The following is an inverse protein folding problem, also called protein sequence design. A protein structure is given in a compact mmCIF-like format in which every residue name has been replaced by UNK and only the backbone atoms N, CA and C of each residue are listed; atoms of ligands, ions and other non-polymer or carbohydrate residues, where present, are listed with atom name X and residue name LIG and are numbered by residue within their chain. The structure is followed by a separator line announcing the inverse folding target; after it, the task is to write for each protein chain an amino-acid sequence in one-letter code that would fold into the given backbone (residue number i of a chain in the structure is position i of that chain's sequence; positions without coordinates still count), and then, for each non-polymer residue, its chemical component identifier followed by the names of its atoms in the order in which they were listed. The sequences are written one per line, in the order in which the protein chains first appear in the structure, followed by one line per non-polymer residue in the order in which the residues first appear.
data_IF_491025937619
#
_entry.id   IF_491025937619
#
_cell.length_a   1.000
_cell.length_b   1.000
_cell.length_c   1.000
_cell.angle_alpha   90.00
_cell.angle_beta   90.00
_cell.angle_gamma   90.00
#
_symmetry.space_group_name_H-M   'P 1'
#
loop_
_entity.id
_entity.type
_entity.pdbx_description
1 polymer ?
#
# COMPACT_ATOMS: atom_id res chain seq x y z
N UNK A 1 -5.22 5.29 -12.35
CA UNK A 1 -4.39 4.46 -12.92
C UNK A 1 -4.61 3.62 -14.21
N UNK A 2 -3.73 4.01 -15.48
CA UNK A 2 -4.46 2.66 -16.64
C UNK A 2 -4.06 1.72 -15.80
N UNK A 3 -4.81 0.54 -16.37
CA UNK A 3 -4.73 -0.78 -16.26
C UNK A 3 -3.66 -1.01 -17.04
N UNK A 4 -2.29 -1.53 -16.43
CA UNK A 4 -1.20 -2.47 -16.55
C UNK A 4 -1.13 -3.89 -16.27
N UNK A 5 -1.21 -4.68 -16.76
CA UNK A 5 -1.16 -5.97 -16.46
C UNK A 5 0.04 -6.68 -17.05
N UNK A 6 1.29 -6.81 -16.43
CA UNK A 6 1.85 -7.26 -16.68
C UNK A 6 2.65 -8.86 -16.51
N UNK A 7 3.03 -9.55 -17.52
CA UNK A 7 2.82 -11.21 -17.32
C UNK A 7 4.99 -11.00 -17.41
N UNK A 8 5.55 -11.25 -16.11
CA UNK A 8 7.10 -11.45 -16.26
C UNK A 8 7.27 -12.72 -16.72
N UNK A 9 8.15 -12.99 -17.35
CA UNK A 9 9.12 -13.83 -17.54
C UNK A 9 10.63 -14.04 -18.14
N UNK A 10 11.60 -13.79 -16.96
CA UNK A 10 12.77 -14.13 -17.53
C UNK A 10 13.34 -15.34 -18.43
N UNK A 11 13.49 -14.93 -19.40
CA UNK A 11 14.08 -16.12 -20.44
C UNK A 11 15.89 -16.10 -20.13
N UNK A 12 16.18 -17.42 -19.24
CA UNK A 12 17.43 -17.48 -18.83
C UNK A 12 17.97 -18.24 -20.06
N UNK A 13 18.88 -17.60 -21.31
CA UNK A 13 19.67 -17.80 -22.29
C UNK A 13 20.94 -19.01 -21.43
N UNK A 14 20.48 -20.08 -21.60
CA UNK A 14 21.34 -21.04 -21.48
C UNK A 14 22.16 -20.99 -22.95
N UNK A 15 23.74 -20.76 -22.68
CA UNK A 15 24.35 -21.15 -23.97
C UNK A 15 24.98 -22.35 -24.12
N UNK A 16 24.25 -23.26 -24.53
CA UNK A 16 24.32 -24.30 -25.38
C UNK A 16 25.61 -24.57 -26.62
N UNK A 17 26.56 -24.99 -25.39
CA UNK A 17 27.62 -25.41 -26.78
C UNK A 17 27.48 -26.87 -27.09
N UNK A 18 27.58 -26.81 -28.61
CA UNK A 18 26.94 -27.65 -29.72
C UNK A 18 28.53 -28.76 -29.29
N UNK A 19 28.04 -29.86 -29.12
CA UNK A 19 28.87 -31.46 -29.43
C UNK A 19 27.97 -32.07 -30.26
N UNK A 20 27.91 -32.70 -31.30
CA UNK A 20 27.07 -33.08 -31.94
C UNK A 20 27.83 -34.95 -31.76
N UNK A 21 26.31 -35.66 -30.86
CA UNK A 21 26.92 -36.89 -31.02
C UNK A 21 25.71 -37.64 -31.63
N UNK A 22 25.44 -38.63 -32.44
CA UNK A 22 23.83 -39.38 -32.55
C UNK A 22 23.26 -40.30 -31.84
N UNK A 23 22.47 -40.76 -31.51
CA UNK A 23 21.82 -42.09 -30.75
C UNK A 23 21.39 -41.81 -29.52
N UNK A 24 19.77 -41.92 -29.24
CA UNK A 24 19.30 -42.24 -28.31
C UNK A 24 17.87 -41.90 -27.84
N UNK A 25 16.72 -42.22 -28.34
CA UNK A 25 15.16 -42.33 -27.57
C UNK A 25 14.70 -40.87 -27.81
N UNK A 26 13.56 -40.73 -28.09
CA UNK A 26 12.53 -39.65 -27.70
C UNK A 26 11.89 -39.62 -26.49
N UNK A 27 13.38 -38.38 -25.65
CA UNK A 27 12.84 -38.20 -24.58
C UNK A 27 11.31 -37.43 -24.54
N UNK A 28 10.60 -37.92 -24.02
CA UNK A 28 9.02 -37.62 -23.46
C UNK A 28 10.01 -36.54 -22.25
N UNK A 29 9.86 -35.20 -22.94
CA UNK A 29 9.89 -34.04 -22.10
C UNK A 29 9.02 -33.66 -21.64
N UNK A 30 8.64 -33.91 -20.45
CA UNK A 30 7.25 -33.76 -19.83
C UNK A 30 7.38 -31.60 -19.69
N UNK A 31 6.41 -31.26 -20.75
CA UNK A 31 6.17 -29.84 -20.41
C UNK A 31 5.89 -29.73 -19.10
N UNK A 32 6.77 -29.09 -18.81
CA UNK A 32 6.77 -28.59 -17.01
C UNK A 32 5.84 -27.73 -16.69
N UNK A 33 4.56 -28.67 -15.75
CA UNK A 33 3.20 -27.76 -15.28
C UNK A 33 3.84 -26.70 -15.12
N UNK A 34 3.55 -25.17 -15.78
CA UNK A 34 4.00 -24.37 -15.47
C UNK A 34 2.77 -23.42 -14.82
N UNK A 35 2.68 -23.07 -13.61
CA UNK A 35 1.61 -22.74 -12.72
C UNK A 35 1.67 -21.85 -12.55
N UNK A 36 0.51 -20.62 -13.00
CA UNK A 36 0.28 -18.77 -13.21
C UNK A 36 -0.67 -18.59 -11.96
N UNK A 37 0.65 -17.72 -11.12
CA UNK A 37 -0.47 -17.43 -10.17
C UNK A 37 -0.63 -15.87 -10.50
N UNK A 38 -1.64 -15.13 -10.20
CA UNK A 38 -2.42 -14.31 -10.48
C UNK A 38 -2.74 -13.43 -9.21
N UNK A 39 -1.76 -12.01 -9.25
CA UNK A 39 -1.81 -11.05 -8.40
C UNK A 39 -2.58 -9.83 -8.58
N UNK A 40 -3.33 -9.91 -8.36
CA UNK A 40 -4.08 -8.23 -8.19
C UNK A 40 -3.94 -7.35 -6.90
N UNK A 41 -3.86 -6.05 -7.53
CA UNK A 41 -3.14 -5.56 -6.14
C UNK A 41 -3.73 -4.11 -6.64
N UNK A 42 -4.17 -3.28 -5.47
CA UNK A 42 -3.94 -1.67 -5.08
C UNK A 42 -2.86 -1.19 -4.47
N UNK A 43 -1.46 -1.89 -5.10
CA UNK A 43 -0.08 -1.54 -5.10
C UNK A 43 0.67 -1.51 -6.53
N UNK A 44 1.45 -0.33 -6.27
CA UNK A 44 2.26 0.02 -8.15
C UNK A 44 2.67 -1.36 -7.69
N UNK A 45 2.97 -1.86 -9.38
CA UNK A 45 4.06 -2.77 -9.14
C UNK A 45 5.89 -2.06 -8.73
N UNK A 46 6.26 -1.02 -9.34
CA UNK A 46 7.19 -0.50 -8.67
C UNK A 46 7.91 -0.89 -7.07
N UNK A 47 6.93 -0.54 -6.39
CA UNK A 47 6.79 -1.28 -5.33
C UNK A 47 6.98 -2.36 -4.39
N UNK A 48 6.21 -3.59 -5.22
CA UNK A 48 6.54 -5.06 -5.24
C UNK A 48 7.32 -5.79 -5.88
N UNK A 49 7.80 -5.05 -6.97
CA UNK A 49 9.17 -5.88 -7.90
C UNK A 49 9.90 -6.26 -6.82
N UNK A 50 10.46 -5.62 -6.24
CA UNK A 50 11.72 -6.52 -5.15
C UNK A 50 11.28 -8.02 -4.69
N UNK A 51 9.81 -7.67 -4.43
CA UNK A 51 9.12 -9.29 -3.36
C UNK A 51 9.06 -10.24 -4.71
N UNK A 52 8.32 -9.66 -5.86
CA UNK A 52 8.19 -10.38 -6.73
C UNK A 52 9.12 -10.81 -7.50
N UNK A 53 10.42 -10.27 -7.64
CA UNK A 53 11.49 -10.58 -8.52
C UNK A 53 11.86 -11.87 -7.48
N UNK A 54 12.26 -11.86 -6.32
CA UNK A 54 12.45 -12.53 -5.04
C UNK A 54 12.01 -13.73 -5.16
N UNK A 55 10.47 -13.63 -5.00
CA UNK A 55 9.43 -14.77 -5.34
C UNK A 55 9.71 -15.79 -6.25
N UNK A 56 9.61 -14.92 -7.69
CA UNK A 56 10.18 -16.00 -8.55
C UNK A 56 11.63 -16.37 -8.68
N UNK A 57 12.40 -16.22 -8.02
CA UNK A 57 14.12 -16.66 -7.87
C UNK A 57 14.02 -17.94 -6.95
N UNK A 58 12.42 -18.00 -6.19
CA UNK A 58 12.17 -18.76 -5.27
C UNK A 58 11.63 -19.86 -6.08
N UNK A 59 10.86 -19.38 -6.73
CA UNK A 59 9.86 -20.98 -7.29
C UNK A 59 9.68 -20.29 -8.55
N UNK A 60 10.96 -20.89 -9.93
CA UNK A 60 11.01 -20.85 -10.98
C UNK A 60 10.19 -21.50 -11.60
N UNK A 61 9.19 -22.20 -10.87
CA UNK A 61 8.07 -23.13 -12.03
C UNK A 61 6.66 -22.03 -11.52
N UNK A 62 6.56 -21.08 -10.60
CA UNK A 62 5.43 -20.28 -10.79
C UNK A 62 5.61 -19.02 -11.95
N UNK A 63 4.81 -18.50 -12.39
CA UNK A 63 5.04 -17.76 -13.50
C UNK A 63 3.85 -16.52 -12.85
N UNK A 64 4.54 -15.36 -12.46
CA UNK A 64 3.65 -14.25 -12.05
C UNK A 64 2.63 -13.42 -12.67
N UNK A 65 1.50 -13.25 -12.64
CA UNK A 65 0.92 -12.33 -13.71
C UNK A 65 0.29 -11.28 -12.72
N UNK A 66 0.73 -10.05 -12.81
CA UNK A 66 0.48 -8.97 -11.81
C UNK A 66 -0.47 -8.12 -12.37
N UNK A 67 -1.38 -7.31 -11.74
CA UNK A 67 -2.05 -6.35 -12.38
C UNK A 67 -2.50 -5.65 -10.82
N UNK A 68 -1.73 -3.88 -11.16
CA UNK A 68 -1.92 -3.02 -10.31
C UNK A 68 -2.90 -2.43 -10.83
N UNK A 69 -4.35 -2.40 -10.14
CA UNK A 69 -5.32 -1.92 -10.23
C UNK A 69 -6.12 -1.24 -8.83
N UNK A 70 -7.21 0.22 -8.83
CA UNK A 70 -7.60 0.67 -7.86
C UNK A 70 -8.19 -0.40 -6.70
N UNK A 71 -8.09 -0.02 -5.85
CA UNK A 71 -8.00 -0.33 -4.69
C UNK A 71 -10.47 -0.47 -4.48
N UNK A 72 -10.87 0.03 -4.73
CA UNK A 72 -12.86 0.21 -5.38
C UNK A 72 -12.89 -0.39 -6.32
N UNK A 73 -11.40 -0.85 -7.51
CA UNK A 73 -12.26 -1.64 -8.87
C UNK A 73 -11.85 -2.49 -8.56
N UNK A 74 -10.78 -3.13 -7.62
CA UNK A 74 -10.42 -4.39 -7.17
C UNK A 74 -11.21 -4.74 -6.34
N UNK A 75 -11.81 -4.09 -5.38
CA UNK A 75 -13.16 -5.02 -4.23
C UNK A 75 -14.42 -5.05 -4.87
N UNK A 76 -14.40 -4.23 -5.90
CA UNK A 76 -16.00 -4.47 -7.04
C UNK A 76 -15.82 -5.81 -8.10
N UNK A 77 -14.38 -5.61 -8.58
CA UNK A 77 -13.96 -6.58 -9.39
C UNK A 77 -14.14 -8.39 -8.45
N UNK A 78 -13.29 -8.19 -7.34
CA UNK A 78 -13.31 -9.66 -6.91
C UNK A 78 -15.31 -10.19 -6.34
N UNK A 79 -15.76 -8.85 -5.75
CA UNK A 79 -17.16 -9.23 -5.51
C UNK A 79 -18.01 -9.51 -6.58
N UNK A 80 -18.29 -8.63 -7.79
CA UNK A 80 -18.56 -9.11 -9.15
C UNK A 80 -18.16 -10.45 -9.61
N UNK A 81 -17.27 -11.88 -9.11
CA UNK A 81 -16.50 -12.39 -9.68
C UNK A 81 -16.51 -12.33 -11.40
N UNK A 82 -15.49 -11.22 -11.52
CA UNK A 82 -15.12 -11.04 -12.79
C UNK A 82 -13.95 -12.15 -13.27
N UNK A 83 -14.48 -12.42 -14.36
CA UNK A 83 -12.90 -13.57 -15.26
C UNK A 83 -11.96 -12.88 -15.44
N UNK A 84 -10.31 -13.46 -15.33
CA UNK A 84 -10.25 -14.24 -14.45
C UNK A 84 -10.14 -13.67 -13.21
N UNK A 85 -10.46 -14.43 -12.34
CA UNK A 85 -10.33 -14.03 -10.59
C UNK A 85 -9.18 -14.50 -10.43
N UNK A 86 -8.01 -13.36 -9.25
CA UNK A 86 -6.77 -12.91 -8.51
C UNK A 86 -6.79 -14.55 -7.61
N UNK A 87 -5.67 -15.42 -7.79
CA UNK A 87 -5.49 -16.02 -6.87
C UNK A 87 -5.49 -15.37 -5.13
N UNK A 88 -4.02 -14.18 -5.33
CA UNK A 88 -4.16 -13.46 -4.54
C UNK A 88 -4.55 -11.85 -4.45
N UNK A 89 -5.00 -11.57 -3.72
CA UNK A 89 -5.62 -9.91 -3.73
C UNK A 89 -4.73 -9.21 -2.64
N UNK A 90 -4.28 -8.08 -3.00
CA UNK A 90 -3.20 -7.15 -2.24
C UNK A 90 -4.00 -5.55 -1.97
N UNK A 91 -3.79 -4.62 -0.69
CA UNK A 91 -4.48 -3.61 -0.93
C UNK A 91 -3.58 -2.90 0.52
N UNK A 92 -3.72 -1.71 0.43
CA UNK A 92 -3.99 -1.04 2.17
C UNK A 92 -5.15 -0.58 2.24
N UNK A 93 -6.41 -0.47 1.34
CA UNK A 93 -7.67 -0.24 2.48
C UNK A 93 -8.12 -1.02 2.79
N UNK A 94 -7.90 -0.78 4.10
CA UNK A 94 -8.11 -1.34 5.28
C UNK A 94 -9.64 -2.10 5.63
N UNK A 95 -10.14 -0.95 5.68
CA UNK A 95 -11.82 -1.42 5.22
C UNK A 95 -11.97 -2.31 4.05
N UNK A 96 -11.95 -1.94 2.97
CA UNK A 96 -12.36 -2.87 1.89
C UNK A 96 -12.21 -4.42 1.74
N UNK A 97 -10.87 -4.56 2.41
CA UNK A 97 -10.01 -5.53 2.56
C UNK A 97 -10.86 -6.73 3.79
N UNK A 98 -10.84 -5.86 5.11
CA UNK A 98 -11.35 -6.38 5.60
C UNK A 98 -12.89 -6.92 5.67
N UNK A 99 -13.70 -6.29 5.10
CA UNK A 99 -15.05 -6.37 4.31
C UNK A 99 -14.83 -8.22 3.43
N UNK A 100 -14.12 -7.63 2.49
CA UNK A 100 -13.91 -8.64 1.91
C UNK A 100 -14.01 -10.15 2.53
N UNK A 101 -12.80 -10.04 3.26
CA UNK A 101 -13.22 -11.25 3.90
C UNK A 101 -13.98 -11.62 5.32
N UNK A 102 -14.33 -10.42 6.06
CA UNK A 102 -15.50 -10.59 6.55
C UNK A 102 -16.95 -11.64 5.91
N UNK A 103 -16.96 -11.07 4.20
CA UNK A 103 -18.21 -11.07 3.49
C UNK A 103 -17.24 -13.09 2.93
N UNK A 104 -16.54 -13.68 3.33
CA UNK A 104 -16.50 -14.60 3.10
C UNK A 104 -15.72 -14.85 1.56
N UNK A 105 -15.12 -14.29 1.00
CA UNK A 105 -14.27 -14.23 -0.20
C UNK A 105 -12.63 -14.80 0.00
N UNK A 106 -12.32 -14.68 1.53
CA UNK A 106 -10.82 -15.18 1.63
C UNK A 106 -10.58 -16.89 1.71
N UNK A 107 -10.03 -17.32 1.33
CA UNK A 107 -9.42 -19.01 2.09
C UNK A 107 -9.10 -18.45 3.14
N UNK A 108 -8.98 -19.76 3.95
CA UNK A 108 -8.39 -19.47 5.32
C UNK A 108 -6.76 -20.36 5.39
N UNK A 109 -5.91 -20.02 5.77
CA UNK A 109 -4.73 -20.29 5.57
C UNK A 109 -3.70 -19.89 6.93
N UNK A 110 -2.92 -20.34 7.87
CA UNK A 110 -2.54 -20.49 8.58
C UNK A 110 -0.51 -20.34 7.81
N UNK A 111 0.07 -19.48 7.41
CA UNK A 111 1.20 -19.57 7.13
C UNK A 111 2.70 -20.45 7.98
N UNK A 112 3.79 -20.94 7.72
CA UNK A 112 4.16 -21.33 8.48
C UNK A 112 5.44 -20.12 8.70
N UNK A 113 4.93 -19.64 9.88
CA UNK A 113 5.63 -18.01 9.91
C UNK A 113 7.09 -18.39 11.11
N UNK A 114 6.95 -19.80 11.65
CA UNK A 114 8.26 -20.54 12.93
C UNK A 114 8.70 -21.55 11.71
N UNK A 115 9.99 -21.27 11.81
CA UNK A 115 11.14 -22.68 10.82
C UNK A 115 10.54 -23.83 11.69
N UNK A 116 10.42 -23.69 13.09
CA UNK A 116 10.13 -25.76 13.23
C UNK A 116 8.57 -25.39 14.07
N UNK A 117 7.65 -26.31 14.69
CA UNK A 117 6.70 -26.94 15.14
C UNK A 117 6.51 -26.41 16.60
N UNK A 118 7.62 -25.70 17.24
CA UNK A 118 7.36 -25.26 18.51
C UNK A 118 8.14 -23.92 18.90
N UNK A 119 7.89 -23.20 17.32
CA UNK A 119 8.76 -21.73 17.40
C UNK A 119 7.66 -20.63 18.06
N UNK A 120 8.18 -19.98 18.36
CA UNK A 120 7.12 -18.26 18.61
C UNK A 120 6.84 -17.36 17.41
N UNK A 121 5.89 -17.25 16.82
CA UNK A 121 4.77 -17.15 16.06
C UNK A 121 5.50 -15.28 16.22
N UNK A 122 6.15 -15.20 14.69
CA UNK A 122 6.91 -13.87 14.89
C UNK A 122 6.42 -12.74 13.95
N UNK A 123 4.94 -13.04 13.16
CA UNK A 123 4.13 -12.18 13.24
C UNK A 123 3.29 -11.86 14.30
N UNK A 124 3.11 -10.16 14.71
CA UNK A 124 2.52 -9.64 15.52
C UNK A 124 0.88 -10.07 15.51
N UNK A 125 0.04 -10.18 16.52
CA UNK A 125 -1.41 -10.57 16.76
C UNK A 125 -2.20 -9.24 15.63
N UNK A 126 -1.70 -8.01 15.98
CA UNK A 126 -2.01 -7.38 15.27
C UNK A 126 -2.24 -7.18 13.85
N UNK A 127 -1.84 -7.75 13.00
CA UNK A 127 -0.99 -8.14 11.71
C UNK A 127 -2.28 -9.06 11.14
N UNK A 128 -2.51 -10.26 12.08
CA UNK A 128 -3.76 -11.08 11.17
C UNK A 128 -4.83 -11.31 11.84
N UNK A 129 -6.28 -11.27 10.87
CA UNK A 129 -7.25 -11.31 11.39
C UNK A 129 -8.04 -13.09 10.60
N UNK A 130 -8.06 -14.01 11.20
CA UNK A 130 -8.85 -15.23 11.59
C UNK A 130 -8.20 -15.91 10.00
N UNK A 131 -6.91 -15.93 10.44
CA UNK A 131 -5.85 -16.42 8.93
C UNK A 131 -6.13 -16.30 7.90
N UNK A 132 -7.52 -15.47 7.55
CA UNK A 132 -7.98 -14.99 6.55
C UNK A 132 -6.90 -13.79 5.68
N UNK A 133 -6.82 -12.58 6.73
CA UNK A 133 -5.97 -11.68 6.19
C UNK A 133 -4.83 -11.46 6.58
N UNK A 134 -4.20 -10.90 6.03
CA UNK A 134 -2.58 -11.17 6.61
C UNK A 134 -1.95 -9.58 6.64
N UNK A 135 -1.79 -8.71 7.39
CA UNK A 135 -1.08 -7.24 7.47
C UNK A 135 0.15 -7.77 6.68
N UNK A 136 1.51 -7.25 6.13
CA UNK A 136 2.47 -7.56 5.86
C UNK A 136 3.77 -6.26 6.17
N UNK A 137 2.87 -5.00 6.17
CA UNK A 137 3.57 -3.44 5.96
C UNK A 137 3.29 -2.60 6.95
N UNK A 138 3.80 -1.95 7.56
CA UNK A 138 3.64 -0.76 8.27
C UNK A 138 3.65 0.54 8.16
N UNK A 139 2.50 1.54 7.15
CA UNK A 139 2.93 2.40 6.17
C UNK A 139 2.01 3.58 7.26
N UNK A 140 3.47 4.66 7.35
CA UNK A 140 3.00 5.92 7.91
C UNK A 140 2.27 6.68 6.91
N UNK A 141 0.88 7.35 7.04
CA UNK A 141 0.57 8.71 6.14
C UNK A 141 1.59 9.97 6.67
N UNK A 142 2.07 10.60 5.40
CA UNK A 142 2.67 11.54 5.71
C UNK A 142 2.24 12.75 4.97
N UNK A 143 2.37 14.18 5.48
CA UNK A 143 2.80 15.60 4.47
C UNK A 143 4.01 15.14 3.94
N UNK A 144 3.38 15.83 2.50
CA UNK A 144 4.79 16.23 1.43
C UNK A 144 4.72 17.47 1.24
N UNK A 145 6.11 18.21 1.27
CA UNK A 145 6.47 19.66 0.78
C UNK A 145 7.16 19.47 -0.30
N UNK A 146 6.70 20.30 -1.56
CA UNK A 146 8.10 20.73 -2.64
C UNK A 146 8.75 21.56 -1.79
N UNK A 147 10.42 20.61 -2.00
CA UNK A 147 11.79 21.20 -1.70
C UNK A 147 12.30 22.64 -1.65
N UNK A 148 12.23 22.92 -3.34
CA UNK A 148 12.46 24.29 -3.97
C UNK A 148 11.36 25.14 -2.77
N UNK A 149 10.37 25.53 -2.69
CA UNK A 149 9.44 26.49 -1.84
C UNK A 149 9.61 26.04 -0.51
N UNK A 150 10.58 25.15 -0.13
CA UNK A 150 10.80 25.22 1.22
C UNK A 150 11.99 25.91 1.64
N UNK A 151 12.43 26.68 0.73
CA UNK A 151 14.19 27.40 0.97
C UNK A 151 13.82 28.25 1.70
N UNK A 152 14.37 28.47 3.09
CA UNK A 152 14.63 29.70 3.65
C UNK A 152 13.57 29.64 4.43
N UNK A 153 12.26 28.50 4.43
CA UNK A 153 10.73 28.61 5.65
C UNK A 153 11.21 27.22 6.56
N UNK A 154 10.80 27.64 7.60
CA UNK A 154 10.84 26.71 8.45
C UNK A 154 9.38 25.58 8.41
N UNK A 155 9.67 24.10 8.28
CA UNK A 155 9.26 22.95 8.24
C UNK A 155 8.26 22.97 9.32
N UNK A 156 6.72 22.85 9.12
CA UNK A 156 5.86 22.82 9.91
C UNK A 156 5.95 21.44 10.27
N UNK A 157 5.98 20.91 11.98
CA UNK A 157 6.10 19.66 12.43
C UNK A 157 4.78 18.56 12.69
N UNK A 158 3.73 19.65 12.56
CA UNK A 158 2.10 18.80 12.97
C UNK A 158 1.74 20.05 12.62
N UNK A 159 0.18 19.38 12.37
CA UNK A 159 -0.86 20.53 11.54
C UNK A 159 -1.37 21.44 12.69
N UNK A 160 -1.21 21.89 13.67
CA UNK A 160 -1.01 23.46 14.09
C UNK A 160 -0.34 24.61 13.51
N UNK A 161 1.07 23.84 13.23
CA UNK A 161 1.52 23.94 12.63
C UNK A 161 1.49 24.78 11.45
N UNK A 162 1.05 23.61 10.45
CA UNK A 162 0.95 23.27 9.05
C UNK A 162 -0.39 24.34 8.92
N UNK A 163 -1.24 24.63 9.42
CA UNK A 163 -2.27 25.49 9.01
C UNK A 163 -1.69 26.91 9.30
N UNK A 164 -0.88 27.10 10.42
CA UNK A 164 -0.40 28.48 10.23
C UNK A 164 0.79 28.85 9.40
N UNK A 165 1.47 28.07 8.80
CA UNK A 165 2.42 28.01 7.64
C UNK A 165 1.50 28.13 5.96
N UNK A 166 0.62 27.50 6.26
CA UNK A 166 -0.69 27.81 5.18
C UNK A 166 -0.85 29.30 5.07
N UNK A 167 -1.80 29.34 6.42
CA UNK A 167 -1.94 31.03 6.60
C UNK A 167 -1.02 32.07 6.00
N UNK A 168 0.62 31.72 6.57
CA UNK A 168 1.82 32.59 6.41
C UNK A 168 1.62 32.53 4.84
N UNK A 169 1.83 31.71 4.36
CA UNK A 169 2.46 31.84 3.00
C UNK A 169 1.05 31.35 1.99
N UNK A 170 -0.47 31.69 1.92
CA UNK A 170 -1.37 31.65 1.55
C UNK A 170 -1.24 32.15 0.18
N UNK A 171 -0.54 33.31 0.02
CA UNK A 171 -0.95 33.84 -1.90
C UNK A 171 0.22 32.45 -2.66
N UNK A 172 1.01 31.85 -1.93
CA UNK A 172 2.03 30.75 -2.58
C UNK A 172 1.39 29.34 -3.00
N UNK A 173 0.11 28.83 -1.49
CA UNK A 173 -0.18 27.93 -1.80
C UNK A 173 -2.01 27.77 -2.25
N UNK A 174 -2.08 28.98 -2.36
CA UNK A 174 -3.78 29.40 -3.53
C UNK A 174 -4.00 28.56 -4.60
N UNK A 175 -4.30 27.45 -4.77
CA UNK A 175 -4.55 26.57 -5.45
C UNK A 175 -3.86 25.27 -5.78
N UNK A 176 -2.40 25.59 -4.88
CA UNK A 176 -1.22 24.49 -5.13
C UNK A 176 -1.06 23.34 -3.77
N UNK A 177 -2.31 23.07 -3.38
CA UNK A 177 -1.95 22.09 -2.24
C UNK A 177 -3.13 20.85 -3.05
N UNK A 178 -2.77 19.93 -2.65
CA UNK A 178 -3.00 18.62 -3.24
C UNK A 178 -3.77 17.61 -2.06
N UNK A 179 -4.71 16.92 -2.17
CA UNK A 179 -5.21 15.93 -1.46
C UNK A 179 -5.65 14.53 -2.11
N UNK A 180 -6.50 13.48 -1.83
CA UNK A 180 -6.97 12.68 -2.39
C UNK A 180 -8.59 12.74 -2.66
N UNK A 181 -8.84 12.37 -4.09
CA UNK A 181 -10.00 12.08 -4.01
C UNK A 181 -11.05 11.18 -3.82
N UNK A 182 -11.55 11.90 -1.88
CA UNK A 182 -12.41 10.28 -1.29
C UNK A 182 -13.35 10.23 -1.70
N UNK A 183 -14.14 10.41 -2.90
CA UNK A 183 -15.44 9.91 -3.59
C UNK A 183 -14.92 8.47 -3.81
N UNK A 184 -13.44 8.86 -4.90
CA UNK A 184 -13.28 7.66 -5.68
C UNK A 184 -11.82 7.00 -5.47
N UNK A 185 -11.22 7.33 -4.30
CA UNK A 185 -9.95 7.26 -3.97
C UNK A 185 -9.83 5.99 -2.55
N UNK A 186 -9.92 5.07 -2.10
CA UNK A 186 -10.49 4.25 -1.19
C UNK A 186 -9.23 4.40 0.04
N UNK A 187 -7.95 4.83 -0.44
CA UNK A 187 -7.11 5.01 0.85
C UNK A 187 -6.87 6.74 1.14
N UNK A 188 -7.71 7.38 0.48
CA UNK A 188 -7.96 8.66 0.87
C UNK A 188 -9.18 8.69 1.70
N UNK A 189 -10.33 7.98 1.50
CA UNK A 189 -11.65 7.67 2.42
C UNK A 189 -11.09 7.52 3.82
N UNK A 190 -10.21 6.30 3.71
CA UNK A 190 -9.98 5.56 4.86
C UNK A 190 -9.31 6.53 6.11
N UNK A 191 -8.17 7.10 5.59
CA UNK A 191 -7.35 8.18 6.32
C UNK A 191 -8.34 9.38 6.24
N UNK A 192 -9.33 9.47 5.87
CA UNK A 192 -9.87 11.23 6.10
C UNK A 192 -10.73 10.70 6.70
N UNK A 193 -11.66 9.52 7.02
CA UNK A 193 -12.50 8.66 7.84
C UNK A 193 -11.91 9.01 9.64
N UNK A 194 -10.53 8.50 9.07
CA UNK A 194 -9.94 7.95 10.26
C UNK A 194 -9.45 9.73 11.31
N UNK A 195 -8.72 10.62 10.47
CA UNK A 195 -8.71 11.91 10.71
C UNK A 195 -9.74 12.50 11.16
N UNK A 196 -11.18 12.36 11.01
CA UNK A 196 -11.96 12.91 11.43
C UNK A 196 -13.04 12.51 12.64
N UNK A 197 -12.59 11.51 12.80
CA UNK A 197 -12.24 10.90 14.34
C UNK A 197 -10.85 11.42 14.92
N UNK A 198 -10.19 11.10 14.66
CA UNK A 198 -8.58 11.83 15.73
C UNK A 198 -8.31 13.27 15.90
N UNK A 199 -8.63 13.82 14.62
CA UNK A 199 -8.00 15.13 14.81
C UNK A 199 -8.93 16.55 15.52
N UNK A 200 -8.55 16.96 16.60
CA UNK A 200 -9.15 18.05 16.89
C UNK A 200 -9.66 19.34 16.24
N UNK A 201 -8.49 19.28 14.87
CA UNK A 201 -8.18 20.84 13.99
C UNK A 201 -9.15 20.23 12.79
N UNK A 202 -9.73 18.95 12.95
CA UNK A 202 -10.36 19.03 11.58
C UNK A 202 -11.24 19.73 10.58
N UNK A 203 -12.26 20.61 11.48
CA UNK A 203 -12.76 22.04 10.90
C UNK A 203 -11.70 22.62 9.93
N UNK A 204 -10.70 22.94 10.45
CA UNK A 204 -10.34 24.17 10.45
C UNK A 204 -9.24 23.35 9.01
N UNK A 205 -8.82 22.27 9.05
CA UNK A 205 -7.96 21.61 7.94
C UNK A 205 -8.99 21.83 6.70
N UNK A 206 -10.10 21.52 7.00
CA UNK A 206 -11.55 21.69 6.09
C UNK A 206 -11.74 22.89 4.98
N UNK A 207 -11.59 23.87 6.06
CA UNK A 207 -11.97 25.55 6.05
C UNK A 207 -10.75 26.01 4.98
N UNK A 208 -9.40 25.63 5.32
CA UNK A 208 -7.96 26.06 5.33
C UNK A 208 -8.18 25.55 3.57
N UNK A 209 -8.52 24.43 3.52
CA UNK A 209 -8.39 23.64 2.01
C UNK A 209 -9.32 24.33 1.87
N UNK A 210 -10.36 24.83 2.05
CA UNK A 210 -11.48 25.22 0.93
C UNK A 210 -10.89 26.57 0.48
N UNK A 211 -10.67 27.21 1.62
CA UNK A 211 -10.41 28.98 1.24
C UNK A 211 -8.88 29.00 0.20
N UNK A 212 -8.25 27.99 0.49
CA UNK A 212 -7.04 27.81 -0.60
C UNK A 212 -7.37 26.87 -1.65
N UNK A 213 -8.19 26.87 -2.52
CA UNK A 213 -8.58 26.09 -3.84
C UNK A 213 -7.87 24.49 -3.79
N UNK A 214 -7.62 24.16 -2.77
CA UNK A 214 -6.91 22.44 -2.77
C UNK A 214 -7.24 21.76 -3.23
N UNK A 215 -6.45 21.11 -4.44
CA UNK A 215 -7.30 20.30 -5.78
C UNK A 215 -6.91 18.76 -5.19
N UNK A 216 -7.84 18.09 -5.77
CA UNK A 216 -7.83 16.73 -5.51
C UNK A 216 -7.72 15.81 -6.65
N UNK A 217 -6.58 14.85 -6.12
CA UNK A 217 -5.97 13.48 -7.40
C UNK A 217 -6.27 12.47 -6.95
N UNK A 218 -6.30 11.48 -7.37
CA UNK A 218 -6.49 10.07 -7.54
C UNK A 218 -5.35 8.92 -6.98
N UNK A 219 -4.53 9.41 -6.98
CA UNK A 219 -3.10 8.84 -6.26
C UNK A 219 -2.18 9.51 -5.41
N UNK A 220 -1.83 8.56 -5.17
CA UNK A 220 -0.28 9.02 -4.41
C UNK A 220 0.52 9.58 -5.36
N UNK A 221 0.92 8.66 -6.76
CA UNK A 221 1.77 9.17 -7.78
C UNK A 221 1.32 10.08 -8.66
N UNK A 222 0.05 11.13 -8.83
CA UNK A 222 -0.19 12.09 -9.31
C UNK A 222 0.02 13.03 -8.47
N UNK A 223 0.10 13.09 -7.07
CA UNK A 223 0.37 13.95 -5.80
C UNK A 223 1.59 14.31 -6.12
N UNK A 224 2.59 13.05 -6.22
CA UNK A 224 3.76 13.32 -6.10
C UNK A 224 4.54 13.80 -7.88
N UNK A 225 4.26 13.49 -8.56
CA UNK A 225 4.38 14.27 -9.93
C UNK A 225 4.24 15.61 -9.77
N UNK A 226 2.82 15.93 -9.80
CA UNK A 226 2.19 17.51 -9.57
C UNK A 226 3.32 18.05 -8.46
N UNK A 227 4.01 17.56 -7.69
CA UNK A 227 4.60 18.81 -6.68
C UNK A 227 6.00 18.36 -7.29
N UNK A 228 7.06 17.46 -8.22
CA UNK A 228 8.04 17.41 -8.77
C UNK A 228 7.75 18.64 -9.83
N UNK A 229 6.39 18.67 -10.69
CA UNK A 229 6.24 19.81 -11.71
C UNK A 229 5.76 21.18 -10.90
N UNK A 230 5.85 21.39 -9.78
CA UNK A 230 5.40 22.72 -8.86
C UNK A 230 3.86 23.09 -9.28
N UNK A 231 3.22 22.48 -9.95
CA UNK A 231 1.89 22.57 -10.25
C UNK A 231 0.97 22.39 -8.90
N UNK A 232 1.51 21.58 -7.32
CA UNK A 232 1.50 21.66 -5.67
C UNK A 232 2.79 21.80 -5.06
N UNK A 233 2.42 22.52 -4.19
CA UNK A 233 3.62 22.76 -3.55
C UNK A 233 3.51 22.05 -1.71
N UNK A 234 2.50 21.50 -1.77
CA UNK A 234 1.98 20.58 -0.90
C UNK A 234 1.06 19.25 -0.93
N UNK A 235 1.60 18.28 -0.88
CA UNK A 235 0.35 17.27 -0.89
C UNK A 235 0.34 16.79 0.64
N UNK A 236 -0.82 16.02 1.06
CA UNK A 236 -1.18 16.30 2.43
C UNK A 236 -2.31 14.04 2.33
N UNK A 237 -1.84 13.39 3.23
CA UNK A 237 -1.79 12.21 3.65
C UNK A 237 -0.85 11.24 2.68
N UNK A 238 -0.11 11.47 1.92
CA UNK A 238 0.96 10.50 0.92
C UNK A 238 0.97 9.32 1.91
N UNK A 239 1.14 8.06 1.06
CA UNK A 239 1.88 7.06 1.78
C UNK A 239 3.06 6.91 2.19
N UNK A 240 3.40 7.45 3.07
CA UNK A 240 5.44 7.56 2.89
C UNK A 240 6.14 6.46 2.79
N UNK A 241 5.80 5.13 2.31
CA UNK A 241 6.25 4.62 1.46
C UNK A 241 7.00 5.22 0.20
N UNK A 242 5.53 5.91 -0.21
CA UNK A 242 5.46 6.02 -2.09
C UNK A 242 6.50 7.57 -1.67
N UNK A 243 6.70 8.08 -1.27
CA UNK A 243 7.54 9.37 -0.95
C UNK A 243 8.71 8.98 -0.70
N UNK A 244 9.03 8.51 0.31
CA UNK A 244 10.46 7.77 0.71
C UNK A 244 10.90 7.23 -1.01
N UNK A 245 10.27 6.59 -1.74
CA UNK A 245 10.39 6.04 -3.01
C UNK A 245 10.53 7.19 -3.78
N UNK A 246 10.19 8.24 -3.91
CA UNK A 246 9.80 9.55 -4.83
C UNK A 246 11.38 9.87 -4.56
N UNK A 247 11.46 10.54 -3.11
CA UNK A 247 12.69 11.18 -2.56
C UNK A 247 13.84 10.61 -2.64
N UNK A 248 14.06 9.65 -2.83
CA UNK A 248 15.31 8.50 -3.14
C UNK A 248 15.58 8.49 -4.69
N UNK A 249 14.36 8.93 -5.49
CA UNK A 249 14.81 8.70 -6.97
C UNK A 249 14.67 10.64 -7.60
N UNK A 250 14.63 11.16 -6.30
CA UNK A 250 14.24 13.13 -7.27
C UNK A 250 14.82 13.59 -6.08
N UNK A 251 15.43 13.63 -5.36
CA UNK A 251 15.76 14.53 -3.83
C UNK A 251 14.73 15.88 -3.68
N UNK A 252 13.33 16.31 -4.42
CA UNK A 252 12.92 17.62 -4.51
C UNK A 252 11.45 17.51 -3.12
N UNK A 253 11.26 16.78 -2.58
CA UNK A 253 10.50 16.61 -1.88
C UNK A 253 11.49 16.72 -0.01
N UNK A 254 10.40 17.40 0.43
CA UNK A 254 10.18 17.17 2.04
C UNK A 254 9.34 16.00 2.56
N UNK A 255 9.49 15.51 3.49
CA UNK A 255 8.47 14.51 4.13
C UNK A 255 8.45 14.42 5.63
N UNK A 256 6.98 15.12 5.94
CA UNK A 256 6.58 15.48 7.23
C UNK A 256 5.89 14.33 7.94
N UNK A 257 6.10 13.31 8.31
CA UNK A 257 5.38 12.45 9.55
C UNK A 257 4.99 13.57 10.83
N UNK A 258 3.56 14.21 10.74
CA UNK A 258 3.24 14.84 11.55
C UNK A 258 3.42 14.42 13.42
N UNK A 259 3.84 15.23 14.22
CA UNK A 259 4.23 14.72 15.59
C UNK A 259 3.06 14.69 15.86
N UNK A 260 1.79 15.74 16.06
CA UNK A 260 0.57 15.63 16.75
C UNK A 260 -0.08 13.67 16.73
N UNK A 261 -0.07 13.49 15.46
CA UNK A 261 -0.57 11.88 15.32
C UNK A 261 0.09 12.13 14.09
N UNK A 262 0.33 10.65 13.74
CA UNK A 262 0.88 10.14 12.18
C UNK A 262 -0.18 8.74 11.96
N UNK A 263 -1.22 8.72 11.30
CA UNK A 263 -1.76 7.56 10.84
C UNK A 263 -1.43 6.54 10.13
N UNK A 264 -0.98 5.28 10.63
CA UNK A 264 -0.38 3.96 10.14
C UNK A 264 -1.51 3.07 9.53
N UNK A 265 -1.24 2.76 7.99
CA UNK A 265 -1.70 1.64 7.17
C UNK A 265 -1.15 0.93 7.11
N UNK A 266 -1.70 -0.80 7.42
CA UNK A 266 -1.37 -1.82 7.19
C UNK A 266 -1.75 -2.25 5.80
N UNK A 267 -0.92 -2.36 5.01
CA UNK A 267 -0.81 -3.33 3.78
C UNK A 267 -1.37 -4.54 3.78
N UNK A 268 -2.15 -5.38 3.38
CA UNK A 268 -2.65 -6.62 3.60
C UNK A 268 -2.91 -7.08 2.41
N UNK A 269 -2.75 -9.07 2.43
CA UNK A 269 -2.84 -9.64 1.33
C UNK A 269 -3.69 -10.74 2.11
N UNK A 270 -5.03 -11.50 0.77
CA UNK A 270 -5.10 -12.46 1.59
C UNK A 270 -5.56 -13.71 0.06
N UNK A 271 -5.70 -14.62 0.42
CA UNK A 271 -5.84 -15.83 -0.98
C UNK A 271 -7.17 -16.15 -1.03
N UNK A 272 -7.63 -15.30 -2.57
CA UNK A 272 -9.33 -15.11 -3.00
C UNK A 272 -9.61 -16.63 -3.11
N UNK A 273 -10.64 -17.09 -2.03
CA UNK A 273 -11.54 -18.35 -2.17
C UNK A 273 -11.66 -19.51 -3.13
N UNK A 274 -11.88 -18.37 -4.18
CA UNK A 274 -12.04 -18.21 -5.93
C UNK A 274 -10.67 -19.23 -6.63
N UNK A 275 -9.65 -18.95 -5.70
CA UNK A 275 -8.10 -19.76 -6.26
C UNK A 275 -8.57 -21.17 -6.91
N UNK A 276 -7.72 -21.23 -8.19
CA UNK A 276 -7.54 -22.64 -8.61
C UNK A 276 -6.19 -22.71 -8.70
N UNK A 277 -5.21 -22.21 -8.33
CA UNK A 277 -3.88 -22.64 -7.80
C UNK A 277 -3.44 -22.47 -6.01
N UNK A 278 -3.96 -23.26 -5.42
CA UNK A 278 -4.04 -22.66 -3.80
C UNK A 278 -2.70 -22.81 -3.25
N UNK A 279 -2.02 -23.86 -4.00
CA UNK A 279 -0.35 -24.17 -3.52
C UNK A 279 0.58 -23.01 -4.04
N UNK A 280 0.11 -22.19 -5.01
CA UNK A 280 0.95 -21.34 -4.98
C UNK A 280 0.73 -20.16 -4.57
N UNK A 281 -0.37 -19.77 -4.14
CA UNK A 281 -1.20 -18.65 -3.36
C UNK A 281 -0.91 -18.81 -2.24
N UNK A 282 -0.64 -19.92 -1.54
CA UNK A 282 -0.06 -20.47 -0.42
C UNK A 282 1.25 -20.21 -0.07
N UNK A 283 2.25 -20.59 -1.10
CA UNK A 283 3.71 -20.29 -1.26
C UNK A 283 3.84 -18.66 -0.74
N UNK A 284 3.01 -18.09 -2.34
CA UNK A 284 3.17 -16.32 -2.19
C UNK A 284 3.00 -15.55 -0.87
N UNK A 285 2.23 -16.02 -0.01
CA UNK A 285 1.47 -15.26 1.14
C UNK A 285 2.19 -16.00 2.28
N UNK A 286 2.84 -17.26 2.11
CA UNK A 286 3.79 -17.28 3.26
C UNK A 286 5.20 -16.87 2.80
N UNK A 287 5.92 -16.62 1.94
CA UNK A 287 7.12 -15.94 1.24
C UNK A 287 6.72 -14.43 1.61
N UNK A 288 6.04 -13.56 1.90
CA UNK A 288 5.31 -12.40 2.15
C UNK A 288 5.34 -11.75 3.71
N UNK A 289 4.96 -13.01 4.12
CA UNK A 289 5.35 -13.17 5.45
C UNK A 289 6.61 -13.59 6.02
N UNK A 290 7.16 -14.20 5.84
CA UNK A 290 8.05 -15.22 5.72
C UNK A 290 9.42 -13.84 6.41
N UNK A 291 10.49 -14.68 7.27
CA UNK A 291 11.81 -13.76 7.61
C UNK A 291 12.35 -13.15 5.94
N UNK A 292 12.51 -14.09 5.33
CA UNK A 292 13.17 -13.53 3.54
C UNK A 292 12.80 -12.51 3.26
N UNK A 293 11.33 -12.70 2.96
CA UNK A 293 10.87 -11.19 2.34
C UNK A 293 10.37 -10.46 3.09
N UNK A 294 10.11 -10.09 4.46
CA UNK A 294 10.31 -8.99 5.55
C UNK A 294 11.96 -8.24 5.76
N UNK A 295 12.62 -9.61 5.51
CA UNK A 295 14.56 -8.33 5.70
C UNK A 295 14.48 -7.94 4.09
N UNK A 296 14.11 -8.43 3.23
CA UNK A 296 14.19 -7.92 1.77
C UNK A 296 13.45 -6.53 1.57
N UNK A 297 12.24 -6.66 2.10
CA UNK A 297 11.29 -5.34 2.43
C UNK A 297 12.20 -4.28 3.04
N UNK A 298 12.86 -4.44 4.43
CA UNK A 298 13.45 -3.95 4.94
C UNK A 298 14.85 -2.90 3.93
N UNK A 299 15.18 -3.72 3.57
CA UNK A 299 16.44 -3.86 2.97
C UNK A 299 16.34 -3.18 1.30
N UNK A 300 15.53 -3.60 0.51
CA UNK A 300 15.06 -3.16 -0.70
C UNK A 300 13.94 -2.38 -0.89
N UNK A 301 12.90 -2.23 -0.18
CA UNK A 301 11.86 -1.08 -0.61
C UNK A 301 11.22 -0.41 0.64
N UNK A 302 10.55 0.65 0.76
CA UNK A 302 10.20 1.53 1.29
C UNK A 302 8.88 1.06 2.09
N UNK A 303 9.10 -0.07 2.35
CA UNK A 303 7.57 -0.53 3.14
C UNK A 303 7.88 -0.90 4.11
N UNK A 304 7.77 -0.27 5.67
CA UNK A 304 8.28 -0.99 6.71
C UNK A 304 7.60 -2.25 7.78
N UNK A 305 8.80 -3.39 7.45
CA UNK A 305 8.49 -4.72 7.76
C UNK A 305 7.81 -4.89 9.25
N UNK A 306 6.83 -6.01 9.01
CA UNK A 306 6.05 -6.10 10.73
C UNK A 306 6.79 -7.02 11.32
N UNK A 307 7.04 -8.16 11.00
CA UNK A 307 8.03 -9.48 11.67
C UNK A 307 8.71 -9.12 12.72
N UNK A 308 8.47 -9.15 14.17
CA UNK A 308 9.26 -9.43 15.30
C UNK A 308 10.96 -9.68 15.51
N UNK A 309 11.13 -10.53 14.79
CA UNK A 309 12.77 -11.03 14.53
C UNK A 309 13.45 -10.03 13.20
N UNK A 310 12.65 -8.82 12.69
CA UNK A 310 13.34 -8.11 11.86
C UNK A 310 14.06 -7.06 12.78
N UNK A 311 15.29 -6.99 13.15
CA UNK A 311 16.02 -5.80 13.27
C UNK A 311 16.41 -4.93 12.63
N UNK A 312 15.42 -3.57 11.98
CA UNK A 312 15.88 -2.78 11.56
C UNK A 312 15.37 -1.46 11.93
N UNK A 313 15.71 -0.19 11.55
CA UNK A 313 15.42 0.84 12.00
C UNK A 313 13.95 1.40 11.56
N UNK A 314 13.51 0.35 9.89
CA UNK A 314 12.90 0.68 9.04
C UNK A 314 11.75 -0.23 9.71
N UNK A 315 11.29 -0.93 10.83
CA UNK A 315 10.57 -2.10 10.88
C UNK A 315 9.68 -1.54 12.04
N UNK A 316 8.50 -2.16 11.85
CA UNK A 316 7.37 -1.27 12.52
C UNK A 316 7.77 -1.95 14.07
N UNK A 317 8.46 -2.65 14.68
CA UNK A 317 9.08 -2.56 15.91
C UNK A 317 9.45 -1.94 16.50
N UNK A 318 10.60 -1.31 15.48
CA UNK A 318 11.39 -0.40 15.93
C UNK A 318 10.75 1.00 15.85
N UNK A 319 9.96 1.56 14.72
CA UNK A 319 9.20 2.33 14.69
C UNK A 319 8.20 2.42 15.77
N UNK A 320 7.13 1.41 16.59
CA UNK A 320 6.27 1.32 17.59
C UNK A 320 7.08 1.73 18.50
N UNK A 321 8.17 1.25 19.18
CA UNK A 321 8.99 1.78 20.01
C UNK A 321 9.35 3.15 20.05
N UNK A 322 10.01 3.77 19.26
CA UNK A 322 10.89 4.89 19.16
C UNK A 322 9.64 6.53 18.75
N UNK A 323 8.52 5.80 18.37
CA UNK A 323 7.02 7.36 17.72
C UNK A 323 5.86 6.56 18.46
N UNK A 324 5.58 6.19 20.03
CA UNK A 324 4.72 5.49 20.17
C UNK A 324 3.65 6.24 20.88
N UNK A 325 4.05 7.59 21.14
CA UNK A 325 3.36 8.86 21.07
C UNK A 325 2.31 9.24 19.63
N UNK A 326 3.47 9.49 18.57
CA UNK A 326 3.15 10.11 17.31
C UNK A 326 2.49 8.88 16.68
N UNK A 327 2.93 8.22 16.57
CA UNK A 327 2.08 6.75 15.22
C UNK A 327 0.72 6.50 16.49
N UNK A 328 -0.15 6.38 15.62
CA UNK A 328 -2.24 5.98 15.46
C UNK A 328 -2.15 4.86 14.27
N UNK A 329 -1.55 3.80 14.76
CA UNK A 329 -1.99 2.66 13.95
C UNK A 329 -3.99 2.13 13.53
N UNK A 330 -4.31 2.03 12.37
CA UNK A 330 -5.30 1.63 12.12
C UNK A 330 -5.45 0.24 12.65
N UNK A 331 -6.18 -0.32 13.43
CA UNK A 331 -6.56 -1.37 14.05
C UNK A 331 -6.88 -2.28 12.92
N UNK A 332 -6.43 -3.26 12.84
CA UNK A 332 -7.06 -4.55 11.61
C UNK A 332 -7.98 -5.42 11.90
N UNK A 333 -9.42 -4.82 12.71
CA UNK A 333 -10.10 -5.39 13.31
C UNK A 333 -11.72 -4.80 12.79
N UNK A 334 -12.70 -5.38 13.67
CA UNK A 334 -14.21 -5.28 13.41
C UNK A 334 -14.61 -3.34 13.44
N UNK A 335 -13.72 -2.87 13.62
CA UNK A 335 -14.33 -1.82 13.78
C UNK A 335 -13.98 -0.86 12.55
N UNK A 336 -13.13 -1.42 11.58
CA UNK A 336 -13.29 -1.06 9.97
C UNK A 336 -14.40 -1.38 9.26
N UNK A 337 -15.65 -2.21 10.35
CA UNK A 337 -17.03 -2.32 9.39
C UNK A 337 -17.78 -1.42 9.34
N UNK A 338 -17.34 -0.26 10.26
CA UNK A 338 -17.75 1.45 10.19
C UNK A 338 -17.10 1.82 8.96
N UNK A 339 -16.39 2.29 8.53
CA UNK A 339 -15.90 2.75 7.67
C UNK A 339 -16.55 1.98 6.23
N UNK A 340 -16.85 1.12 6.38
CA UNK A 340 -17.55 0.78 5.15
C UNK A 340 -18.78 0.27 5.06
N UNK A 341 -19.12 0.88 6.23
CA UNK A 341 -21.29 0.79 5.88
C UNK A 341 -21.53 2.37 4.99
N UNK A 342 -22.25 2.16 4.28
CA UNK A 342 -22.57 2.87 3.27
C UNK A 342 -23.24 4.20 3.92
N UNK A 343 -23.84 4.42 5.06
CA UNK A 343 -24.55 5.42 5.34
C UNK A 343 -23.39 6.70 5.92
N UNK A 344 -22.61 5.73 6.60
CA UNK A 344 -21.48 6.32 7.28
C UNK A 344 -20.42 6.66 6.04
N UNK A 345 -19.70 6.08 5.55
CA UNK A 345 -19.37 6.26 3.93
C UNK A 345 -20.20 7.97 3.59
N UNK A 346 -21.24 7.73 3.14
CA UNK A 346 -22.06 9.34 2.27
C UNK A 346 -22.05 10.60 3.20
N UNK A 347 -21.73 10.28 5.13
CA UNK A 347 -21.89 10.99 5.48
C UNK A 347 -20.55 11.85 5.43
N UNK A 348 -19.67 11.19 5.63
CA UNK A 348 -18.19 11.59 5.29
C UNK A 348 -17.85 11.89 4.03
N UNK A 349 -17.95 11.80 3.25
CA UNK A 349 -18.02 12.09 1.98
C UNK A 349 -18.99 13.68 1.58
N UNK A 350 -20.28 13.63 2.00
CA UNK A 350 -20.91 14.51 1.56
C UNK A 350 -20.21 16.00 2.95
N UNK A 351 -20.14 15.83 3.89
CA UNK A 351 -18.98 16.95 4.75
C UNK A 351 -18.21 16.91 4.22
N UNK A 352 -16.88 16.52 3.83
CA UNK A 352 -15.78 16.77 2.61
C UNK A 352 -16.20 17.28 1.28
N UNK A 353 -17.19 16.96 1.32
CA UNK A 353 -17.36 17.46 -0.12
C UNK A 353 -18.36 19.21 -0.10
N UNK A 354 -19.03 19.05 0.87
CA UNK A 354 -19.34 20.71 1.48
C UNK A 354 -17.99 21.73 1.50
N UNK A 355 -17.00 20.91 1.73
CA UNK A 355 -15.44 22.11 2.54
C UNK A 355 -15.08 21.94 1.46
N UNK A 356 -15.32 21.15 0.11
CA UNK A 356 -13.84 21.10 -0.68
C UNK A 356 -14.30 21.40 -2.31
N UNK A 357 -16.00 21.26 -2.55
CA UNK A 357 -16.65 21.81 -3.77
C UNK A 357 -17.18 23.62 -3.29
N UNK A 358 -16.45 24.13 -4.53
CA UNK A 358 -16.90 25.17 -5.24
C UNK A 358 -15.90 25.36 -6.37
N UNK A 359 -15.61 24.12 -6.81
CA UNK A 359 -14.37 24.46 -7.91
C UNK A 359 -14.54 23.52 -8.73
N UNK A 360 -15.59 23.00 -9.73
CA UNK A 360 -15.15 22.44 -10.93
C UNK A 360 -14.53 22.71 -12.38
#
# INVERSE_FOLDING_TARGET
MKDYSITFKRAFFASCVTVLSLCGSPSLAKESDQTTLRIYAAAYLSEMQPLLDDFQQQYPRITLEYKAISSNTLDRYIRTQASPQPDITISSVMDLQFRLVNDGFALQYAPPTGRLPNQINHLPSWAVWREELYGFSYEPAVIVLNKAFMEGKVVPKNRVELLSFIRRYSAELTGKIGTFDIREVGIGYLLWSFERIQATNYGQILELFKSHYARTFPSSASMLTALHDEEILLAYNIMGSYAKSWEEKYQDVIIVAAEDYTPVVIRSAFINKTTQNPKAAKQFLSYLVSNRGQRLMSEQTNMPPIRLDINSPKSATFMRKVLVDQLKPIPLDVTLLVNSDQNKREIVITEWENALKEFE
#
